data_IF_570548860125
#
_entry.id   IF_570548860125
#
_cell.length_a   1.000
_cell.length_b   1.000
_cell.length_c   1.000
_cell.angle_alpha   90.00
_cell.angle_beta   90.00
_cell.angle_gamma   90.00
#
_symmetry.space_group_name_H-M   'P 1'
#
loop_
_entity.id
_entity.type
_entity.pdbx_description
1 polymer ?
#
# COMPACT_ATOMS: atom_id res chain seq x y z
N UNK A 1 37.26 -22.02 14.27
CA UNK A 1 36.45 -21.47 13.75
C UNK A 1 35.43 -22.16 13.69
N UNK A 2 34.64 -22.01 14.44
CA UNK A 2 33.58 -22.71 14.65
C UNK A 2 32.51 -22.00 13.98
N UNK A 3 31.69 -23.05 13.01
CA UNK A 3 30.64 -22.45 11.95
C UNK A 3 29.20 -21.92 13.16
N UNK A 4 29.10 -20.84 13.24
CA UNK A 4 27.81 -20.26 13.34
C UNK A 4 26.41 -21.01 12.52
N UNK A 5 24.90 -21.32 13.64
CA UNK A 5 24.03 -22.03 13.62
C UNK A 5 23.61 -21.79 12.28
N UNK A 6 23.78 -22.64 11.62
CA UNK A 6 22.88 -22.29 10.17
C UNK A 6 20.80 -22.30 10.52
N UNK A 7 20.86 -21.03 10.64
CA UNK A 7 19.59 -21.05 10.75
C UNK A 7 18.59 -20.57 9.88
N UNK A 8 17.33 -20.92 9.40
CA UNK A 8 16.52 -21.34 7.94
C UNK A 8 16.71 -19.51 7.54
N UNK A 9 16.58 -20.02 6.09
CA UNK A 9 15.51 -18.80 5.80
C UNK A 9 14.49 -18.59 5.85
N UNK A 10 13.79 -17.07 5.68
CA UNK A 10 12.68 -16.93 5.28
C UNK A 10 11.87 -16.49 3.90
N UNK A 11 10.65 -16.40 4.12
CA UNK A 11 10.61 -14.84 2.60
C UNK A 11 9.10 -14.75 3.53
N UNK A 12 9.24 -12.92 2.94
CA UNK A 12 8.31 -12.33 3.08
C UNK A 12 7.83 -11.37 2.31
N UNK A 13 7.14 -10.70 2.74
CA UNK A 13 6.11 -9.93 1.99
C UNK A 13 6.39 -9.02 2.94
N UNK A 14 7.64 -7.32 2.57
CA UNK A 14 7.58 -6.43 3.24
C UNK A 14 6.32 -5.10 2.65
N UNK A 15 5.37 -4.54 3.08
CA UNK A 15 4.46 -4.08 2.88
C UNK A 15 3.95 -3.28 4.35
N UNK A 16 2.78 -2.33 4.11
CA UNK A 16 1.72 -2.01 5.07
C UNK A 16 0.64 -3.19 4.99
N UNK A 17 0.72 -3.67 6.51
CA UNK A 17 -0.50 -4.62 6.27
C UNK A 17 -2.02 -3.95 5.84
N UNK A 18 -2.54 -4.70 4.95
CA UNK A 18 -4.25 -4.37 4.62
C UNK A 18 -4.93 -3.69 5.91
N UNK A 19 -6.05 -2.70 6.13
CA UNK A 19 -6.63 -1.98 6.71
C UNK A 19 -8.21 -3.31 6.93
N UNK A 20 -7.54 -4.20 7.17
CA UNK A 20 -8.84 -5.70 6.67
C UNK A 20 -8.05 -6.85 6.85
N UNK A 21 -8.68 -7.69 7.45
CA UNK A 21 -8.25 -9.62 7.32
C UNK A 21 -8.09 -9.99 6.25
N UNK A 22 -7.05 -11.22 5.74
CA UNK A 22 -7.71 -12.07 4.73
C UNK A 22 -8.65 -12.92 4.71
N UNK A 23 -10.17 -12.28 4.62
CA UNK A 23 -11.12 -12.23 4.41
C UNK A 23 -11.72 -12.76 3.19
N UNK A 24 -12.94 -13.85 2.51
CA UNK A 24 -13.03 -13.98 1.00
C UNK A 24 -14.13 -12.79 0.70
N UNK A 25 -14.60 -12.49 1.67
CA UNK A 25 -15.92 -11.62 1.29
C UNK A 25 -15.67 -10.00 0.76
N UNK A 26 -14.39 -9.47 1.50
CA UNK A 26 -13.52 -8.63 1.71
C UNK A 26 -12.89 -8.38 0.18
N UNK A 27 -12.53 -9.79 -0.04
CA UNK A 27 -10.98 -9.80 -1.53
C UNK A 27 -12.22 -10.15 -2.28
N UNK A 28 -13.51 -10.65 -2.22
CA UNK A 28 -14.28 -10.64 -3.89
C UNK A 28 -14.83 -9.52 -3.76
N UNK A 29 -15.12 -8.10 -2.95
CA UNK A 29 -15.67 -7.01 -2.80
C UNK A 29 -14.66 -5.83 -3.46
N UNK A 30 -13.55 -6.41 -3.34
CA UNK A 30 -12.26 -5.71 -3.79
C UNK A 30 -11.87 -5.67 -4.99
N UNK A 31 -12.59 -7.21 -5.43
CA UNK A 31 -12.48 -7.31 -6.82
C UNK A 31 -13.70 -7.06 -8.01
N UNK A 32 -15.09 -6.77 -7.39
CA UNK A 32 -16.05 -6.14 -8.03
C UNK A 32 -15.86 -4.65 -7.61
N UNK A 33 -16.18 -4.06 -6.54
CA UNK A 33 -16.26 -2.39 -6.05
C UNK A 33 -15.38 -2.26 -4.89
N UNK A 34 -13.86 -1.65 -5.26
CA UNK A 34 -13.02 -1.71 -4.22
C UNK A 34 -13.63 -0.24 -3.22
N UNK A 35 -14.30 0.44 -3.83
CA UNK A 35 -14.71 1.48 -2.92
C UNK A 35 -15.39 1.66 -2.15
N UNK A 36 -16.45 0.40 -2.16
CA UNK A 36 -17.66 0.36 -1.00
C UNK A 36 -16.41 -0.34 0.34
N UNK A 37 -15.50 -1.07 0.21
CA UNK A 37 -14.80 -1.65 0.48
C UNK A 37 -13.86 -0.24 1.24
N UNK A 38 -12.90 0.18 0.77
CA UNK A 38 -12.49 1.25 1.59
C UNK A 38 -12.85 2.25 1.92
N UNK A 39 -14.00 2.83 1.77
CA UNK A 39 -15.36 3.63 2.29
C UNK A 39 -15.72 3.09 3.45
N UNK A 40 -15.51 1.39 3.57
CA UNK A 40 -16.16 1.02 5.02
C UNK A 40 -14.70 1.16 6.12
N UNK A 41 -14.12 0.71 5.74
CA UNK A 41 -12.64 0.37 6.36
C UNK A 41 -11.92 1.78 6.78
N UNK A 42 -12.01 2.46 6.15
CA UNK A 42 -10.91 3.92 5.95
C UNK A 42 -11.83 5.24 5.54
N UNK A 43 -12.17 5.72 7.63
CA UNK A 43 -12.66 6.95 7.55
C UNK A 43 -12.48 7.86 6.42
N UNK A 44 -13.02 8.79 5.74
CA UNK A 44 -12.72 9.87 4.91
C UNK A 44 -11.67 9.97 3.54
N UNK A 45 -11.77 8.68 3.25
CA UNK A 45 -10.94 8.08 1.79
C UNK A 45 -11.97 8.77 0.67
N UNK A 46 -13.12 8.79 0.84
CA UNK A 46 -13.91 9.20 0.13
C UNK A 46 -13.68 10.87 -0.21
N UNK A 47 -13.21 11.42 0.83
CA UNK A 47 -13.04 12.72 0.35
C UNK A 47 -12.02 13.46 0.34
N UNK A 48 -11.12 12.57 0.45
CA UNK A 48 -9.69 13.21 0.38
C UNK A 48 -9.65 12.38 -1.32
N UNK A 49 -10.02 11.85 -1.42
CA UNK A 49 -10.31 11.47 -3.47
C UNK A 49 -11.02 12.24 -3.74
N UNK A 50 -11.98 12.97 -3.53
CA UNK A 50 -12.59 13.54 -4.00
C UNK A 50 -12.02 15.28 -4.34
N UNK A 51 -11.35 15.58 -3.08
CA UNK A 51 -10.50 17.01 -3.09
C UNK A 51 -9.00 16.80 -3.82
N UNK A 52 -8.91 15.90 -4.13
CA UNK A 52 -7.38 15.66 -4.75
C UNK A 52 -7.66 14.94 -6.58
N UNK A 53 -9.64 15.33 -6.83
CA UNK A 53 -9.75 14.57 -8.14
C UNK A 53 -9.47 12.95 -8.43
N UNK A 54 -9.40 12.24 -7.59
CA UNK A 54 -8.30 10.91 -7.88
C UNK A 54 -9.59 9.99 -7.99
N UNK A 55 -9.62 8.98 -9.10
CA UNK A 55 -10.60 7.96 -9.31
C UNK A 55 -10.34 6.85 -8.18
N UNK A 56 -11.42 6.10 -7.63
CA UNK A 56 -11.25 4.98 -6.82
C UNK A 56 -10.50 3.77 -8.27
N UNK A 57 -10.48 2.50 -8.24
CA UNK A 57 -10.16 1.56 -8.89
C UNK A 57 -11.38 0.79 -9.19
N UNK A 58 -11.49 0.64 -10.17
CA UNK A 58 -12.61 -0.39 -10.45
C UNK A 58 -12.88 -1.69 -10.15
N UNK A 59 -11.32 -2.04 -9.65
CA UNK A 59 -10.65 -4.07 -9.48
C UNK A 59 -9.69 -3.51 -9.01
N UNK A 60 -9.34 -4.30 -7.68
CA UNK A 60 -8.27 -4.76 -7.19
C UNK A 60 -8.15 -5.92 -7.08
N UNK A 61 -7.20 -6.56 -8.23
CA UNK A 61 -6.74 -7.74 -8.25
C UNK A 61 -5.64 -8.81 -7.63
N UNK A 62 -5.54 -7.32 -6.87
CA UNK A 62 -4.15 -8.40 -6.31
C UNK A 62 -3.73 -7.63 -4.59
N UNK A 63 -4.05 -8.50 -3.78
CA UNK A 63 -3.35 -7.97 -2.42
C UNK A 63 -2.10 -8.88 -1.69
N UNK A 64 -1.41 -8.38 -0.95
CA UNK A 64 0.30 -8.57 -0.45
C UNK A 64 -0.32 -8.81 1.11
N UNK A 65 -0.31 -9.87 1.57
CA UNK A 65 -0.28 -10.27 2.57
C UNK A 65 0.89 -10.27 3.17
N UNK A 66 0.94 -8.89 4.42
CA UNK A 66 2.29 -9.20 5.32
C UNK A 66 1.95 -9.87 6.57
N UNK A 67 1.02 -10.60 6.72
CA UNK A 67 0.61 -11.25 8.72
C UNK A 67 2.24 -11.83 8.99
N UNK A 68 2.65 -12.50 7.85
CA UNK A 68 3.87 -13.67 8.15
C UNK A 68 4.89 -12.85 8.94
N UNK A 69 5.31 -11.29 7.97
CA UNK A 69 6.47 -10.85 8.86
C UNK A 69 5.96 -9.87 10.00
N UNK A 70 4.52 -9.54 9.85
CA UNK A 70 3.91 -9.14 11.11
C UNK A 70 4.35 -9.67 12.43
N UNK A 71 3.79 -11.18 12.25
CA UNK A 71 4.43 -12.27 13.38
C UNK A 71 5.53 -12.44 13.60
N UNK A 72 6.06 -12.98 12.45
CA UNK A 72 7.56 -13.32 12.89
C UNK A 72 8.94 -12.54 13.04
N UNK A 73 8.77 -10.90 12.69
CA UNK A 73 9.63 -10.19 13.09
C UNK A 73 9.07 -8.84 13.69
N UNK A 74 7.97 -8.82 13.97
CA UNK A 74 7.34 -7.85 14.62
C UNK A 74 7.42 -6.30 13.64
N UNK A 75 7.10 -6.90 12.31
CA UNK A 75 7.35 -5.20 11.35
C UNK A 75 5.97 -4.49 11.86
N UNK A 76 6.64 -3.16 11.94
CA UNK A 76 5.46 -2.39 11.97
C UNK A 76 5.72 -0.78 11.07
N UNK A 77 4.85 -0.79 10.06
CA UNK A 77 5.67 0.40 9.45
C UNK A 77 4.83 1.42 9.94
N UNK A 78 5.70 2.87 9.80
CA UNK A 78 5.79 4.34 10.08
C UNK A 78 4.19 4.58 9.15
N UNK A 79 3.84 4.16 7.95
CA UNK A 79 2.98 4.81 6.91
C UNK A 79 1.56 3.68 6.54
N UNK A 80 1.01 3.40 7.04
CA UNK A 80 0.00 2.25 5.96
C UNK A 80 -1.34 3.42 5.69
N UNK A 81 -2.14 2.63 5.09
CA UNK A 81 -2.95 3.41 3.66
C UNK A 81 -3.62 4.48 5.05
N UNK A 82 -4.79 3.90 5.85
CA UNK A 82 -5.21 4.37 6.68
C UNK A 82 -4.67 6.07 7.23
N UNK A 83 -3.44 5.93 7.56
CA UNK A 83 -2.84 6.76 8.44
C UNK A 83 -2.58 8.02 7.00
N UNK A 84 -1.93 7.38 6.17
CA UNK A 84 -1.89 8.29 5.09
C UNK A 84 -3.46 9.53 4.39
N UNK A 85 -4.66 8.51 4.43
CA UNK A 85 -5.69 8.86 4.42
C UNK A 85 -5.88 10.09 5.40
N UNK A 86 -5.87 9.87 6.73
CA UNK A 86 -6.15 10.60 7.81
C UNK A 86 -4.92 11.73 7.38
N UNK A 87 -3.67 11.90 7.82
CA UNK A 87 -2.47 12.66 7.59
C UNK A 87 -3.04 13.83 6.14
N UNK A 88 -3.56 13.12 5.09
CA UNK A 88 -4.50 13.91 3.75
C UNK A 88 -5.69 14.94 4.34
N UNK A 89 -6.59 14.04 5.14
CA UNK A 89 -7.48 15.34 5.78
C UNK A 89 -7.19 15.95 6.37
N UNK A 90 -6.29 16.22 6.82
CA UNK A 90 -5.77 17.22 7.56
C UNK A 90 -4.63 18.18 6.77
N UNK A 91 -4.88 18.02 5.32
CA UNK A 91 -3.61 18.73 4.58
C UNK A 91 -2.66 18.36 4.99
N UNK A 92 -2.26 17.70 5.24
CA UNK A 92 -0.46 17.46 5.53
C UNK A 92 0.45 16.58 3.97
N UNK A 93 1.35 16.85 3.92
CA UNK A 93 1.56 16.32 2.77
C UNK A 93 2.31 14.57 2.99
N UNK A 94 1.87 13.95 2.16
CA UNK A 94 1.93 12.63 2.22
C UNK A 94 2.96 12.14 1.51
N UNK A 95 3.92 12.97 0.82
CA UNK A 95 5.30 12.83 0.34
C UNK A 95 6.25 12.78 1.44
N UNK A 96 7.41 12.04 0.98
CA UNK A 96 8.48 12.23 1.94
C UNK A 96 9.39 13.54 1.45
N UNK A 97 9.89 14.29 1.88
CA UNK A 97 10.63 15.26 1.95
C UNK A 97 12.34 14.87 0.96
N UNK A 98 11.90 12.95 0.51
CA UNK A 98 12.97 12.38 0.00
C UNK A 98 12.28 12.61 -1.27
N UNK A 99 11.47 12.16 -1.46
CA UNK A 99 10.61 11.87 -2.61
C UNK A 99 10.26 13.28 -3.47
N UNK A 100 10.04 14.07 -2.79
CA UNK A 100 9.95 15.29 -3.50
C UNK A 100 11.32 16.04 -4.03
N UNK A 101 12.34 15.72 -3.30
CA UNK A 101 13.66 16.22 -4.02
C UNK A 101 14.10 15.20 -5.05
N UNK A 102 14.04 13.83 -4.89
CA UNK A 102 13.92 13.15 -5.73
C UNK A 102 13.59 13.07 -7.08
N UNK A 103 12.30 13.41 -7.06
CA UNK A 103 10.91 14.08 -8.29
C UNK A 103 10.39 12.44 -8.61
N UNK A 104 10.12 12.55 -10.05
CA UNK A 104 9.55 11.26 -10.75
C UNK A 104 11.03 10.73 -11.63
N UNK A 105 11.40 9.95 -11.56
CA UNK A 105 12.61 9.13 -12.42
C UNK A 105 11.67 8.16 -13.39
N UNK A 106 11.90 7.80 -14.40
CA UNK A 106 11.30 6.96 -15.26
C UNK A 106 11.88 5.87 -15.27
N UNK A 107 11.54 4.42 -15.36
CA UNK A 107 11.43 3.11 -15.09
C UNK A 107 11.95 2.74 -16.09
N UNK A 108 11.68 3.09 -17.83
CA UNK A 108 12.60 2.98 -18.79
C UNK A 108 13.05 3.90 -19.54
N UNK A 109 14.44 3.83 -20.55
CA UNK A 109 14.58 5.22 -21.48
C UNK A 109 13.41 5.55 -22.29
N UNK A 110 12.67 4.68 -22.32
CA UNK A 110 11.63 5.18 -23.39
C UNK A 110 9.77 4.39 -22.85
N UNK A 111 9.14 4.75 -23.50
CA UNK A 111 7.27 4.44 -22.82
C UNK A 111 7.08 3.60 -23.67
N UNK A 112 7.28 2.15 -22.38
CA UNK A 112 6.63 1.38 -23.10
C UNK A 112 5.35 0.89 -22.37
N UNK A 113 4.32 1.77 -21.49
CA UNK A 113 2.94 1.52 -21.10
C UNK A 113 2.76 2.58 -20.57
N UNK A 114 1.77 2.50 -19.38
CA UNK A 114 0.88 3.44 -18.77
C UNK A 114 1.35 3.67 -17.83
N UNK A 115 2.71 2.98 -16.62
CA UNK A 115 3.53 3.34 -15.64
C UNK A 115 4.77 3.91 -16.47
N UNK A 116 5.00 4.23 -17.20
CA UNK A 116 6.48 4.33 -18.43
C UNK A 116 6.12 5.34 -18.73
N UNK A 117 5.71 6.06 -19.09
CA UNK A 117 5.21 7.44 -20.13
C UNK A 117 6.50 8.66 -19.19
N UNK A 118 7.18 9.02 -19.73
CA UNK A 118 7.92 10.33 -19.06
C UNK A 118 6.79 11.69 -19.11
#
# INVERSE_FOLDING_TARGET
MDRAEVRGWGRYIISAPPPFANDEGTLRELDECPRTVLGRLVPGVEEVFAAKGWAFLGRVDRVYDSSRMVEEMGWRPRYDFASTVERLRRGEEWKSELSLRVGRKGYHAVTTGVYTKR
#
